data_IF_147345264266
#
_entry.id   IF_147345264266
#
_cell.length_a   1.000
_cell.length_b   1.000
_cell.length_c   1.000
_cell.angle_alpha   90.00
_cell.angle_beta   90.00
_cell.angle_gamma   90.00
#
_symmetry.space_group_name_H-M   'P 1'
#
loop_
_entity.id
_entity.type
_entity.pdbx_description
1 polymer ?
#
# COMPACT_ATOMS: atom_id res chain seq x y z
N UNK A 1 -11.82 9.70 76.02
CA UNK A 1 -11.01 8.79 75.25
C UNK A 1 -11.97 9.41 73.79
N UNK A 2 -10.95 10.52 73.10
CA UNK A 2 -11.46 10.63 71.63
C UNK A 2 -10.40 9.48 70.77
N UNK A 3 -11.21 8.72 69.84
CA UNK A 3 -10.48 8.01 68.86
C UNK A 3 -10.54 8.58 67.82
N UNK A 4 -9.13 8.92 67.28
CA UNK A 4 -8.94 9.45 65.86
C UNK A 4 -9.34 8.71 65.12
N UNK A 5 -10.24 8.49 64.04
CA UNK A 5 -9.97 7.64 62.99
C UNK A 5 -9.22 8.32 61.39
N UNK A 6 -8.16 7.46 61.39
CA UNK A 6 -6.78 7.97 60.44
C UNK A 6 -7.68 7.33 58.71
N UNK A 7 -8.01 8.44 58.06
CA UNK A 7 -8.47 8.42 56.88
C UNK A 7 -7.56 8.14 55.90
N UNK A 8 -7.32 6.71 55.86
CA UNK A 8 -6.28 6.02 54.50
C UNK A 8 -6.63 6.67 53.31
N UNK A 9 -5.77 7.44 52.55
CA UNK A 9 -6.05 8.27 51.58
C UNK A 9 -5.49 7.19 50.26
N UNK A 10 -6.20 6.41 49.92
CA UNK A 10 -6.18 5.21 48.37
C UNK A 10 -6.15 6.46 47.65
N UNK A 11 -4.64 6.35 46.80
CA UNK A 11 -4.31 6.95 46.23
C UNK A 11 -4.35 5.98 44.66
N UNK A 12 -5.43 5.72 44.34
CA UNK A 12 -6.04 5.36 42.93
C UNK A 12 -4.71 5.96 42.02
N UNK A 13 -3.88 4.93 41.73
CA UNK A 13 -2.65 4.90 40.84
C UNK A 13 -3.70 4.33 39.74
N UNK A 14 -4.07 5.38 38.72
CA UNK A 14 -4.81 5.85 37.81
C UNK A 14 -3.37 4.70 36.80
N UNK A 15 -4.02 3.03 36.35
CA UNK A 15 -2.89 2.27 35.69
C UNK A 15 -4.22 2.75 34.21
N UNK A 16 -2.93 3.97 33.52
CA UNK A 16 -2.80 4.19 32.08
C UNK A 16 -3.20 2.60 31.31
N UNK A 17 -3.91 2.63 30.97
CA UNK A 17 -4.38 1.50 30.01
C UNK A 17 -3.06 1.38 28.99
N UNK A 18 -2.49 0.03 29.16
CA UNK A 18 -1.62 -0.84 28.02
C UNK A 18 -2.05 -0.05 27.08
N UNK A 19 -1.19 0.89 26.45
CA UNK A 19 -0.87 1.81 25.01
C UNK A 19 -1.06 0.50 24.35
N UNK A 20 -1.34 -0.47 23.84
CA UNK A 20 -1.53 -1.39 22.91
C UNK A 20 -0.51 -0.97 21.74
N UNK A 21 1.04 -1.77 21.66
CA UNK A 21 1.81 -1.50 20.87
C UNK A 21 0.86 -1.42 19.75
N UNK A 22 1.08 -0.40 18.01
CA UNK A 22 0.29 -1.06 17.46
C UNK A 22 0.38 -2.26 16.64
N UNK A 23 -0.30 -2.82 16.20
CA UNK A 23 -0.85 -4.53 15.71
C UNK A 23 0.16 -4.04 14.32
N UNK A 24 1.56 -5.13 14.19
CA UNK A 24 2.22 -5.53 13.09
C UNK A 24 1.51 -6.40 12.13
N UNK A 25 1.31 -6.93 10.80
CA UNK A 25 1.25 -7.39 10.18
C UNK A 25 2.59 -8.02 10.29
N UNK A 26 2.01 -9.41 10.14
CA UNK A 26 3.08 -10.56 9.54
C UNK A 26 3.01 -10.93 8.76
N UNK A 27 4.24 -10.99 7.65
CA UNK A 27 4.16 -12.28 6.56
C UNK A 27 5.27 -12.34 5.84
N UNK A 28 4.91 -13.61 5.13
CA UNK A 28 6.16 -14.36 4.53
C UNK A 28 6.54 -14.14 3.16
N UNK A 29 8.38 -13.92 2.80
CA UNK A 29 8.57 -13.93 1.56
C UNK A 29 9.72 -14.86 1.77
N UNK A 30 9.02 -15.79 0.41
CA UNK A 30 10.41 -16.66 0.16
C UNK A 30 10.95 -17.41 1.39
N UNK A 31 10.15 -17.85 2.04
CA UNK A 31 10.16 -18.48 3.99
C UNK A 31 10.89 -17.59 5.17
N UNK A 32 11.26 -16.25 4.71
CA UNK A 32 11.40 -15.39 5.78
C UNK A 32 10.16 -14.42 6.31
N UNK A 33 9.85 -14.78 7.70
CA UNK A 33 8.75 -13.43 7.91
C UNK A 33 9.08 -12.26 8.16
N UNK A 34 8.90 -11.12 7.85
CA UNK A 34 8.75 -9.65 7.76
C UNK A 34 7.34 -9.11 8.91
N UNK A 35 7.82 -7.99 9.31
CA UNK A 35 6.62 -7.37 9.99
C UNK A 35 6.77 -5.96 9.11
N UNK A 36 5.47 -5.73 9.05
CA UNK A 36 4.65 -4.30 8.75
C UNK A 36 4.83 -3.77 9.70
N UNK A 37 5.32 -2.56 10.58
CA UNK A 37 4.46 -1.51 11.59
C UNK A 37 3.13 -1.00 10.84
N UNK A 38 1.78 -1.30 11.42
CA UNK A 38 0.84 -0.38 11.11
C UNK A 38 1.08 1.20 11.44
N UNK A 39 0.83 1.88 10.21
CA UNK A 39 1.63 3.55 10.48
C UNK A 39 0.08 4.22 11.39
N UNK A 40 0.85 5.24 11.95
CA UNK A 40 -0.48 6.10 12.80
C UNK A 40 -1.74 6.32 11.94
N UNK A 41 -2.81 6.25 12.44
CA UNK A 41 -4.00 6.36 11.67
C UNK A 41 -4.46 5.31 10.77
N UNK A 42 -4.02 4.12 10.88
CA UNK A 42 -4.24 3.21 9.57
C UNK A 42 -4.60 2.12 10.50
N UNK A 43 -5.15 1.03 10.04
CA UNK A 43 -5.73 -0.25 10.61
C UNK A 43 -5.80 -1.75 9.72
N UNK A 44 -5.72 -2.95 10.21
CA UNK A 44 -5.90 -3.68 9.32
C UNK A 44 -7.55 -4.09 9.37
N UNK A 45 -8.31 -3.64 8.07
CA UNK A 45 -9.43 -4.07 8.00
C UNK A 45 -9.96 -5.58 8.02
N UNK A 46 -10.83 -5.64 8.68
CA UNK A 46 -11.74 -6.99 9.30
C UNK A 46 -11.69 -7.97 8.33
N UNK A 47 -12.00 -7.47 7.27
CA UNK A 47 -12.72 -7.78 5.80
C UNK A 47 -11.62 -6.78 4.32
N UNK A 48 -10.74 -7.23 4.44
CA UNK A 48 -9.76 -6.39 3.58
C UNK A 48 -10.32 -6.83 2.14
N UNK A 49 -10.57 -5.49 0.90
CA UNK A 49 -11.11 -6.04 -0.45
C UNK A 49 -10.54 -6.94 -0.94
N UNK A 50 -11.35 -7.62 -2.22
CA UNK A 50 -11.07 -8.84 -2.74
C UNK A 50 -9.98 -8.65 -3.71
N UNK A 51 -9.62 -7.62 -3.95
CA UNK A 51 -8.38 -7.42 -4.57
C UNK A 51 -6.92 -7.46 -3.50
N UNK A 52 -7.10 -6.88 -1.97
CA UNK A 52 -6.13 -6.91 -1.34
C UNK A 52 -6.25 -8.17 -0.78
N UNK A 53 -7.00 -9.46 -1.13
CA UNK A 53 -6.72 -10.77 -0.29
C UNK A 53 -6.20 -11.59 -1.45
N UNK A 54 -6.04 -12.70 -1.22
CA UNK A 54 -5.42 -14.01 -1.64
C UNK A 54 -4.17 -13.66 -2.99
N UNK A 55 -4.89 -14.09 -3.89
CA UNK A 55 -3.84 -14.12 -5.19
C UNK A 55 -4.81 -13.53 -6.75
N UNK A 56 -3.89 -13.07 -7.59
CA UNK A 56 -4.69 -11.99 -8.65
C UNK A 56 -3.88 -12.12 -9.77
N UNK A 57 -4.58 -11.92 -10.99
CA UNK A 57 -3.73 -11.89 -12.17
C UNK A 57 -3.52 -9.90 -12.22
N UNK A 58 -2.06 -9.63 -12.02
CA UNK A 58 -2.05 -8.43 -12.52
C UNK A 58 -2.29 -7.71 -13.83
N UNK A 59 -2.10 -6.47 -13.69
CA UNK A 59 -2.66 -5.64 -14.99
C UNK A 59 -1.44 -5.74 -16.05
N UNK A 60 -0.18 -6.54 -15.85
CA UNK A 60 0.35 -7.07 -16.79
C UNK A 60 0.42 -8.83 -16.95
N UNK A 61 -0.22 -9.50 -16.46
CA UNK A 61 -0.75 -10.77 -16.59
C UNK A 61 0.14 -11.97 -15.75
N UNK A 62 1.27 -11.53 -14.78
CA UNK A 62 1.75 -12.02 -13.89
C UNK A 62 0.48 -11.93 -12.74
N UNK A 63 0.58 -13.10 -12.31
CA UNK A 63 0.47 -13.24 -10.58
C UNK A 63 0.79 -12.85 -9.52
N UNK A 64 -0.06 -12.11 -9.08
CA UNK A 64 0.52 -11.35 -7.60
C UNK A 64 -0.08 -11.50 -6.51
N UNK A 65 0.61 -11.99 -5.18
CA UNK A 65 0.06 -12.41 -4.47
C UNK A 65 0.38 -11.56 -3.20
N UNK A 66 -0.87 -11.28 -2.36
CA UNK A 66 -1.21 -10.27 -1.25
C UNK A 66 -0.25 -10.22 -0.08
N UNK A 67 0.53 -9.45 0.06
CA UNK A 67 1.14 -9.96 1.58
C UNK A 67 1.10 -9.15 2.45
N UNK A 68 0.14 -7.66 2.38
CA UNK A 68 0.00 -7.03 3.28
C UNK A 68 -1.34 -5.90 3.30
N UNK A 69 -2.16 -5.76 3.81
CA UNK A 69 -2.92 -4.84 3.53
C UNK A 69 -3.47 -3.55 4.15
N UNK A 70 -3.40 -2.57 4.89
CA UNK A 70 -3.45 -1.72 5.95
C UNK A 70 -4.70 -0.67 5.09
N UNK A 71 -5.35 -0.01 5.94
CA UNK A 71 -6.49 1.50 5.51
C UNK A 71 -6.67 2.05 6.99
N UNK A 72 -6.86 3.24 6.00
CA UNK A 72 -7.38 4.55 7.62
C UNK A 72 -8.47 3.73 8.19
N UNK A 73 -8.15 3.64 9.87
CA UNK A 73 -8.82 3.27 10.65
C UNK A 73 -10.48 3.82 10.47
N UNK A 74 -10.77 5.37 10.18
CA UNK A 74 -11.95 5.96 9.72
C UNK A 74 -12.55 5.22 8.74
N UNK A 75 -11.85 4.96 7.81
CA UNK A 75 -12.45 4.15 7.17
C UNK A 75 -12.83 2.43 6.76
N UNK A 76 -12.28 2.13 7.89
CA UNK A 76 -12.39 0.26 8.08
C UNK A 76 -13.55 0.23 8.86
N UNK A 77 -14.24 1.45 9.42
CA UNK A 77 -15.49 1.42 10.56
C UNK A 77 -16.87 1.54 9.84
N UNK A 78 -16.98 1.49 8.08
CA UNK A 78 -17.70 1.53 7.20
C UNK A 78 -18.98 2.88 7.12
N UNK A 79 -17.99 3.87 7.96
CA UNK A 79 -18.83 5.17 6.88
C UNK A 79 -17.79 6.21 5.76
N UNK A 80 -18.77 6.33 5.07
CA UNK A 80 -18.56 7.21 3.76
C UNK A 80 -16.95 7.32 2.89
N UNK A 81 -17.18 6.44 1.87
CA UNK A 81 -16.83 6.95 0.75
C UNK A 81 -15.55 8.24 0.35
N UNK A 82 -15.13 8.62 0.91
CA UNK A 82 -14.56 10.26 0.56
C UNK A 82 -12.61 9.48 0.60
N UNK A 83 -12.28 9.41 1.37
CA UNK A 83 -10.60 9.66 1.28
C UNK A 83 -10.02 8.19 1.81
N UNK A 84 -9.95 6.91 1.62
CA UNK A 84 -9.44 5.86 1.85
C UNK A 84 -8.30 6.01 1.46
N UNK A 85 -7.39 6.27 2.43
CA UNK A 85 -5.87 5.81 2.21
C UNK A 85 -5.98 4.28 2.41
N UNK A 86 -4.81 4.14 1.60
CA UNK A 86 -4.37 2.59 2.10
C UNK A 86 -3.07 2.16 1.84
N UNK A 87 -2.04 1.26 2.18
CA UNK A 87 -1.10 0.77 2.22
C UNK A 87 -1.18 -1.10 1.42
N UNK A 88 -0.62 -0.93 0.64
CA UNK A 88 -0.75 -2.50 -0.04
C UNK A 88 0.09 -2.86 -0.68
N UNK A 89 0.69 -4.07 -0.30
CA UNK A 89 2.05 -4.91 -0.30
C UNK A 89 1.98 -6.27 -0.84
N UNK A 90 2.55 -6.56 -2.28
CA UNK A 90 2.36 -7.53 -2.97
C UNK A 90 3.52 -7.93 -3.64
N UNK A 91 3.81 -8.90 -3.93
CA UNK A 91 4.75 -9.93 -4.73
C UNK A 91 4.29 -10.39 -5.61
N UNK A 92 5.23 -10.28 -6.75
CA UNK A 92 5.15 -11.06 -8.11
C UNK A 92 5.45 -12.74 -8.19
N UNK A 93 4.76 -13.58 -8.53
CA UNK A 93 4.81 -15.19 -7.77
C UNK A 93 5.44 -15.33 -9.30
N UNK A 94 6.72 -15.80 -9.12
CA UNK A 94 7.21 -17.10 -10.13
C UNK A 94 8.08 -15.60 -10.78
N UNK A 95 8.36 -14.66 -10.46
CA UNK A 95 9.13 -13.63 -11.02
C UNK A 95 10.30 -13.16 -9.61
N UNK A 96 11.48 -14.26 -10.35
CA UNK A 96 12.74 -13.67 -9.24
C UNK A 96 13.44 -12.93 -10.58
N UNK A 97 14.28 -11.84 -10.29
CA UNK A 97 15.21 -10.89 -10.86
C UNK A 97 16.33 -11.62 -11.03
N UNK A 98 16.27 -12.10 -12.36
CA UNK A 98 18.08 -12.37 -12.64
C UNK A 98 19.22 -11.37 -12.48
N UNK A 99 19.04 -10.80 -10.90
CA UNK A 99 20.03 -9.58 -10.56
C UNK A 99 21.41 -9.83 -10.10
N UNK A 100 22.09 -9.32 -9.83
CA UNK A 100 23.20 -9.90 -9.15
C UNK A 100 23.40 -9.08 -7.61
N UNK A 101 22.42 -8.13 -7.54
CA UNK A 101 21.95 -7.22 -6.61
C UNK A 101 20.78 -6.27 -6.16
N UNK A 102 19.94 -5.56 -5.28
CA UNK A 102 19.20 -4.83 -4.96
C UNK A 102 19.34 -3.73 -5.89
N UNK A 103 20.77 -3.23 -5.33
CA UNK A 103 21.19 -2.00 -6.22
C UNK A 103 20.92 -2.58 -7.99
N UNK A 104 21.35 -3.04 -8.39
CA UNK A 104 21.79 -3.47 -9.68
C UNK A 104 19.98 -3.91 -10.64
N UNK A 105 19.57 -4.55 -9.48
CA UNK A 105 18.11 -4.85 -9.94
C UNK A 105 17.02 -3.26 -9.83
N UNK A 106 17.49 -2.43 -8.77
CA UNK A 106 16.81 -0.85 -8.74
C UNK A 106 17.35 0.04 -10.18
N UNK A 107 18.38 -0.14 -10.48
CA UNK A 107 19.32 0.21 -11.52
C UNK A 107 18.43 0.23 -12.99
N UNK A 108 18.22 -1.39 -12.86
CA UNK A 108 17.60 -1.69 -14.04
C UNK A 108 16.36 -1.37 -13.99
N UNK A 109 15.11 -1.96 -13.21
CA UNK A 109 13.86 -1.02 -12.64
C UNK A 109 13.63 0.76 -13.32
N UNK A 110 14.40 1.24 -12.78
CA UNK A 110 14.21 2.67 -12.58
C UNK A 110 15.02 2.97 -13.82
N UNK A 111 15.23 2.60 -14.39
CA UNK A 111 15.78 2.72 -16.24
C UNK A 111 14.63 2.38 -16.79
N UNK A 112 13.98 0.89 -17.22
CA UNK A 112 12.89 0.54 -17.80
C UNK A 112 11.47 1.50 -17.01
N UNK A 113 11.58 1.94 -16.06
CA UNK A 113 10.18 2.50 -15.78
C UNK A 113 10.06 4.07 -15.85
N UNK A 114 11.10 4.78 -16.56
CA UNK A 114 11.74 6.10 -16.62
C UNK A 114 11.40 5.76 -18.08
N UNK A 115 11.17 4.68 -19.14
CA UNK A 115 11.42 5.06 -20.17
C UNK A 115 10.06 5.22 -20.64
N UNK A 116 9.99 5.95 -22.32
CA UNK A 116 8.71 6.79 -23.01
C UNK A 116 8.31 5.11 -23.52
N UNK A 117 8.45 4.02 -23.90
CA UNK A 117 7.81 2.80 -23.78
C UNK A 117 6.74 2.29 -22.96
N UNK A 118 7.47 2.68 -21.61
CA UNK A 118 7.09 2.12 -20.41
C UNK A 118 5.91 2.64 -20.19
N UNK A 119 6.26 3.92 -20.24
CA UNK A 119 4.97 5.12 -19.50
C UNK A 119 3.93 5.04 -20.53
N UNK A 120 4.31 5.27 -21.80
CA UNK A 120 2.87 5.03 -23.08
C UNK A 120 2.42 4.02 -23.17
N UNK A 121 3.40 2.53 -22.35
CA UNK A 121 2.31 1.91 -22.15
C UNK A 121 1.09 1.81 -20.72
N UNK A 122 1.77 2.03 -19.62
CA UNK A 122 0.50 2.01 -18.79
C UNK A 122 -0.20 3.58 -18.81
N UNK A 123 -0.32 4.26 -19.80
CA UNK A 123 -0.91 5.41 -20.14
C UNK A 123 -2.09 4.41 -21.13
N UNK A 124 -1.36 3.55 -22.08
CA UNK A 124 -2.56 3.48 -23.06
C UNK A 124 -3.58 2.58 -22.97
N UNK A 125 -4.43 3.01 -23.65
CA UNK A 125 -6.23 2.44 -23.80
C UNK A 125 -6.45 0.88 -22.84
N UNK A 126 -5.28 0.31 -23.79
CA UNK A 126 -4.98 -1.53 -23.48
C UNK A 126 -4.81 -1.81 -21.91
N UNK A 127 -3.57 -0.60 -21.98
CA UNK A 127 -3.58 -0.88 -19.97
C UNK A 127 -5.12 -0.65 -19.07
N UNK A 128 -5.55 0.59 -19.48
CA UNK A 128 -6.97 1.32 -18.91
C UNK A 128 -7.73 -0.06 -19.33
N UNK A 129 -8.03 -0.79 -20.05
CA UNK A 129 -9.26 -1.80 -19.96
C UNK A 129 -8.91 -2.90 -19.07
N UNK A 130 -7.22 -3.27 -19.10
CA UNK A 130 -7.09 -4.47 -18.22
C UNK A 130 -7.35 -3.68 -16.79
N UNK A 131 -7.23 -3.16 -16.43
CA UNK A 131 -7.71 -2.02 -15.13
C UNK A 131 -8.83 -2.15 -14.78
N UNK A 132 -9.45 -1.22 -15.81
CA UNK A 132 -11.27 -1.80 -15.98
C UNK A 132 -12.24 -3.23 -15.58
N UNK A 133 -11.15 -4.03 -16.58
CA UNK A 133 -11.71 -5.74 -16.18
C UNK A 133 -11.57 -5.77 -15.09
N UNK A 134 -10.66 -5.44 -14.11
CA UNK A 134 -10.10 -6.02 -13.04
C UNK A 134 -10.62 -5.18 -11.84
N UNK A 135 -11.19 -3.68 -11.91
CA UNK A 135 -11.88 -3.57 -10.99
C UNK A 135 -13.05 -3.73 -11.16
N UNK A 136 -13.64 -4.01 -12.40
CA UNK A 136 -15.17 -4.55 -12.47
C UNK A 136 -15.22 -6.32 -11.93
N UNK A 137 -13.94 -7.49 -11.93
CA UNK A 137 -13.73 -8.26 -11.02
C UNK A 137 -14.02 -8.37 -9.60
N UNK A 138 -13.37 -7.28 -9.29
CA UNK A 138 -13.19 -7.19 -7.89
C UNK A 138 -14.41 -6.68 -7.14
N UNK A 139 -14.85 -5.48 -7.82
CA UNK A 139 -15.68 -4.31 -6.89
C UNK A 139 -16.86 -4.63 -7.47
N UNK A 140 -17.56 -5.35 -8.67
CA UNK A 140 -18.43 -5.22 -9.24
C UNK A 140 -19.11 -3.97 -10.51
N UNK A 141 -18.76 -3.25 -10.38
CA UNK A 141 -18.47 -1.91 -10.65
C UNK A 141 -18.29 -1.60 -11.90
N UNK A 142 -18.42 -1.32 -13.06
CA UNK A 142 -18.59 -0.99 -14.07
C UNK A 142 -17.38 0.74 -14.29
N UNK A 143 -16.28 1.09 -14.18
CA UNK A 143 -15.66 2.09 -14.16
C UNK A 143 -15.01 2.48 -16.04
N UNK A 144 -15.00 3.62 -16.08
CA UNK A 144 -13.97 4.35 -17.30
C UNK A 144 -12.93 4.75 -16.75
N UNK A 145 -11.18 4.07 -17.17
CA UNK A 145 -10.26 4.35 -16.51
C UNK A 145 -9.17 5.39 -17.70
N UNK A 146 -9.12 6.91 -16.87
CA UNK A 146 -8.05 7.53 -17.76
C UNK A 146 -6.66 7.25 -16.56
N UNK A 147 -5.64 7.19 -17.39
CA UNK A 147 -4.55 6.48 -16.78
C UNK A 147 -3.26 7.88 -16.86
N UNK A 148 -2.80 7.91 -16.30
CA UNK A 148 -1.21 9.26 -16.31
C UNK A 148 -0.31 8.37 -15.14
N UNK A 149 0.79 8.12 -15.46
CA UNK A 149 1.73 7.66 -15.24
C UNK A 149 3.10 8.19 -15.05
N UNK A 150 3.93 8.90 -13.77
CA UNK A 150 5.01 9.57 -14.00
C UNK A 150 6.03 8.88 -13.22
N UNK A 151 7.13 8.70 -13.57
CA UNK A 151 8.84 7.95 -12.64
C UNK A 151 9.33 9.31 -11.63
N UNK A 152 9.11 8.69 -10.72
CA UNK A 152 9.33 9.92 -9.50
C UNK A 152 10.86 9.59 -9.10
N UNK A 153 12.21 8.54 -10.05
CA UNK A 153 13.06 8.33 -9.44
C UNK A 153 13.47 7.12 -8.60
N UNK A 154 14.39 7.16 -7.99
CA UNK A 154 14.54 5.64 -6.95
C UNK A 154 16.13 5.82 -6.37
N UNK A 155 16.09 5.59 -5.18
CA UNK A 155 17.03 5.34 -3.93
C UNK A 155 17.39 3.76 -4.10
N UNK A 156 18.23 3.34 -2.86
CA UNK A 156 18.71 2.43 -2.11
C UNK A 156 17.57 1.05 -1.71
N UNK A 157 16.43 1.36 -1.79
CA UNK A 157 15.38 0.64 -1.38
C UNK A 157 14.00 0.58 -2.29
N UNK A 158 14.03 1.81 -3.03
CA UNK A 158 13.06 1.49 -3.68
C UNK A 158 12.90 2.02 -5.67
N UNK A 159 12.62 1.66 -6.60
CA UNK A 159 11.92 2.27 -7.46
C UNK A 159 10.55 3.01 -7.59
N UNK A 160 10.38 4.42 -7.41
CA UNK A 160 9.39 5.19 -7.52
C UNK A 160 8.46 5.57 -8.82
N UNK A 161 7.02 5.55 -8.19
CA UNK A 161 6.39 5.46 -9.47
C UNK A 161 4.97 6.38 -8.84
N UNK A 162 4.50 7.28 -9.55
CA UNK A 162 2.87 8.00 -9.18
C UNK A 162 2.28 7.34 -10.40
N UNK A 163 0.82 7.64 -10.19
CA UNK A 163 -0.06 7.49 -11.24
C UNK A 163 -1.51 7.80 -11.01
N UNK A 164 -2.19 8.93 -11.53
CA UNK A 164 -3.47 9.39 -11.13
C UNK A 164 -4.47 8.43 -11.90
N UNK A 165 -5.47 8.28 -11.41
CA UNK A 165 -6.65 7.40 -12.40
C UNK A 165 -7.86 8.07 -12.16
N UNK A 166 -8.40 8.53 -13.44
CA UNK A 166 -9.57 8.85 -12.84
C UNK A 166 -10.88 8.07 -13.24
N UNK A 167 -11.29 7.76 -12.52
CA UNK A 167 -12.33 6.75 -12.37
C UNK A 167 -13.67 7.24 -12.77
N UNK A 168 -14.65 7.10 -13.89
CA UNK A 168 -15.93 7.46 -14.15
C UNK A 168 -16.84 6.24 -13.66
N UNK A 169 -17.86 6.45 -12.65
CA UNK A 169 -18.62 5.31 -12.65
C UNK A 169 -19.65 6.17 -14.05
N UNK A 170 -20.03 4.70 -14.19
CA UNK A 170 -21.10 4.93 -15.77
C UNK A 170 -22.29 5.84 -15.30
N UNK A 171 -22.25 6.96 -15.72
CA UNK A 171 -23.56 8.02 -15.22
C UNK A 171 -23.52 8.67 -13.34
N UNK A 172 -22.37 9.42 -13.34
CA UNK A 172 -22.70 10.59 -13.02
C UNK A 172 -21.53 10.66 -11.93
N UNK A 173 -20.58 10.17 -11.35
CA UNK A 173 -19.45 10.86 -10.68
C UNK A 173 -17.95 10.21 -11.00
N UNK A 174 -17.07 11.31 -11.53
CA UNK A 174 -16.21 10.69 -11.71
C UNK A 174 -15.27 10.93 -9.83
N UNK A 175 -14.69 9.75 -9.78
CA UNK A 175 -13.55 9.66 -8.84
C UNK A 175 -12.52 9.91 -9.49
N UNK A 176 -11.24 10.34 -8.35
CA UNK A 176 -9.54 10.59 -8.77
C UNK A 176 -9.09 9.38 -8.00
N UNK A 177 -8.16 8.44 -8.34
CA UNK A 177 -7.71 7.66 -7.58
C UNK A 177 -6.35 8.08 -7.34
N UNK A 178 -5.36 8.36 -6.32
CA UNK A 178 -4.00 8.78 -6.74
C UNK A 178 -3.73 7.49 -6.21
N UNK A 179 -2.18 6.86 -6.62
CA UNK A 179 -1.22 6.26 -6.27
C UNK A 179 0.07 5.96 -6.33
N UNK A 180 0.78 6.30 -5.33
CA UNK A 180 2.47 6.08 -5.68
C UNK A 180 2.71 4.35 -5.69
N UNK A 181 3.71 4.28 -5.73
CA UNK A 181 4.20 2.59 -5.89
C UNK A 181 5.96 2.72 -5.64
N UNK A 182 6.07 1.72 -4.67
CA UNK A 182 7.42 1.73 -4.59
C UNK A 182 7.92 -0.08 -5.17
N UNK A 183 8.55 -0.12 -5.97
CA UNK A 183 9.31 -1.43 -6.68
C UNK A 183 10.71 -1.61 -5.81
N UNK A 184 10.54 -2.91 -5.23
CA UNK A 184 12.01 -3.11 -4.36
C UNK A 184 11.94 -4.99 -4.97
N UNK A 185 13.12 -5.20 -3.97
CA UNK A 185 13.66 -6.97 -4.23
C UNK A 185 13.96 -7.24 -2.60
N UNK A 186 13.09 -8.14 -2.22
CA UNK A 186 13.37 -8.51 -0.89
C UNK A 186 13.37 -9.86 -1.01
N UNK A 187 14.69 -10.53 -0.55
CA UNK A 187 14.60 -12.16 -0.57
C UNK A 187 14.11 -13.23 -1.36
N UNK A 188 15.13 -12.56 -3.00
CA UNK A 188 14.48 -13.29 -3.97
C UNK A 188 13.39 -12.95 -5.13
N UNK A 189 12.28 -11.99 -4.27
CA UNK A 189 11.13 -11.50 -4.67
C UNK A 189 10.83 -10.22 -5.02
N UNK A 190 10.60 -9.63 -6.28
CA UNK A 190 10.25 -8.59 -6.44
C UNK A 190 8.96 -8.12 -6.20
N UNK A 191 8.66 -7.16 -5.11
CA UNK A 191 7.60 -7.13 -4.05
C UNK A 191 7.44 -5.26 -4.61
N UNK A 192 5.83 -4.87 -4.53
CA UNK A 192 5.52 -3.83 -5.06
C UNK A 192 5.14 -3.13 -3.67
N UNK A 193 4.92 -1.78 -2.91
CA UNK A 193 4.46 -1.15 -1.95
C UNK A 193 3.96 -0.22 -2.58
N UNK A 194 2.56 -0.10 -2.12
CA UNK A 194 1.36 0.51 -3.00
C UNK A 194 1.44 1.81 -1.71
N UNK A 195 1.12 2.82 -2.31
CA UNK A 195 0.12 4.19 -1.44
C UNK A 195 -0.66 4.79 -2.16
N UNK A 196 -2.03 4.29 -1.73
CA UNK A 196 -3.02 5.15 -2.53
C UNK A 196 -4.08 5.46 -1.95
N UNK A 197 -4.90 6.64 -2.59
CA UNK A 197 -6.07 7.41 -1.94
C UNK A 197 -7.28 7.19 -2.56
N UNK A 198 -8.11 7.18 -2.26
CA UNK A 198 -9.94 6.86 -3.28
C UNK A 198 -10.23 8.89 -3.51
N UNK A 199 -9.11 9.28 -3.33
CA UNK A 199 -9.89 11.34 -3.70
C UNK A 199 -8.68 12.42 -4.03
N UNK A 200 -8.91 13.02 -4.63
CA UNK A 200 -7.83 14.35 -4.87
C UNK A 200 -7.66 14.90 -3.45
N UNK A 201 -8.53 14.87 -2.65
CA UNK A 201 -8.26 15.29 -0.98
C UNK A 201 -7.18 14.52 -0.20
N UNK A 202 -7.09 13.29 -0.66
CA UNK A 202 -6.04 12.53 0.78
C UNK A 202 -4.83 12.73 -0.02
N UNK A 203 -3.64 11.70 0.42
CA UNK A 203 -2.47 12.07 0.32
C UNK A 203 -1.60 12.63 -0.79
N UNK A 204 -1.31 13.86 -0.91
CA UNK A 204 -0.14 14.19 -1.92
C UNK A 204 0.67 13.21 -2.23
N UNK A 205 1.38 13.48 -3.76
CA UNK A 205 2.42 12.26 -4.41
C UNK A 205 3.72 12.71 -3.05
N UNK A 206 4.34 13.96 -2.89
CA UNK A 206 5.40 13.84 -1.72
C UNK A 206 4.75 13.13 -0.57
N UNK A 207 3.94 13.03 0.16
CA UNK A 207 3.75 12.39 1.36
C UNK A 207 3.77 10.91 1.29
N UNK A 208 2.82 10.55 0.06
CA UNK A 208 3.39 9.47 -0.10
C UNK A 208 4.30 8.46 -0.59
N UNK A 209 5.28 9.36 -1.35
CA UNK A 209 6.42 8.69 -0.92
C UNK A 209 7.44 8.97 0.06
N UNK A 210 6.97 9.83 1.16
CA UNK A 210 7.78 9.71 2.51
C UNK A 210 7.15 7.99 3.30
N UNK A 211 6.18 7.98 2.90
CA UNK A 211 5.53 6.79 3.37
C UNK A 211 5.69 5.26 2.80
N UNK A 212 5.71 5.30 1.54
CA UNK A 212 6.57 4.39 0.79
C UNK A 212 7.87 3.61 1.46
N UNK A 213 8.53 5.24 1.23
CA UNK A 213 10.26 4.95 2.48
C UNK A 213 10.25 4.19 3.61
N UNK A 214 9.45 4.77 4.08
CA UNK A 214 9.44 4.15 5.74
C UNK A 214 9.23 3.21 5.46
N UNK A 215 8.02 2.68 4.71
CA UNK A 215 7.72 1.25 4.54
C UNK A 215 8.43 0.39 4.02
N UNK A 216 9.42 0.70 3.14
CA UNK A 216 10.37 -0.08 2.68
C UNK A 216 11.12 -0.26 3.93
N UNK A 217 11.89 1.08 4.44
CA UNK A 217 13.09 0.34 5.42
C UNK A 217 12.39 -0.55 6.40
N UNK A 218 11.32 -0.23 6.99
CA UNK A 218 10.76 -1.53 7.73
C UNK A 218 10.91 -3.15 7.93
N UNK A 219 10.75 -2.93 5.94
CA UNK A 219 10.57 -4.43 5.58
C UNK A 219 11.62 -4.72 4.86
N UNK A 220 12.72 -3.90 4.36
CA UNK A 220 13.88 -4.18 3.21
C UNK A 220 15.02 -4.61 3.95
N UNK A 221 15.42 -5.50 4.08
CA UNK A 221 17.03 -5.92 5.39
C UNK A 221 18.39 -5.07 4.37
N UNK A 222 18.61 -4.76 5.50
CA UNK A 222 20.52 -4.51 5.04
C UNK A 222 20.81 -4.92 4.08
N UNK A 223 21.68 -4.19 2.94
CA UNK A 223 22.35 -5.41 1.53
C UNK A 223 24.23 -4.88 2.10
#
# INVERSE_FOLDING_TARGET
MFALAALALFADAVVAPPSSAPAALVFDINGRSYRLPTPNGYCVPPQPPAAATGEHAGANGHIVANLAYVQDCMSASGDDGGDQNFIHLKYVKNFNPNAPSRAAYLAFVAKQMGSASYIGEQESEAFAERVERRMKSTTGRNIDAQISAVHLGHDDLCVYQARTMAVALKGDEVGTIRMAGCTTWINGRVVSIDVGSWSDRGLGFGAMVRQLRAVAASIVPPE
#
